data_IF_555135892823
#
_entry.id   IF_555135892823
#
_cell.length_a   1.000
_cell.length_b   1.000
_cell.length_c   1.000
_cell.angle_alpha   90.00
_cell.angle_beta   90.00
_cell.angle_gamma   90.00
#
_symmetry.space_group_name_H-M   'P 1'
#
loop_
_entity.id
_entity.type
_entity.pdbx_description
1 polymer ?
#
# COMPACT_ATOMS: atom_id res chain seq x y z
N UNK A 1 1.84 -26.43 -24.13
CA UNK A 1 3.38 -27.15 -24.06
C UNK A 1 3.14 -27.90 -23.08
N UNK A 2 3.18 -29.18 -23.21
CA UNK A 2 2.74 -30.39 -21.72
C UNK A 2 4.56 -30.22 -21.07
N UNK A 3 3.89 -30.11 -19.88
CA UNK A 3 5.08 -30.49 -18.57
C UNK A 3 4.52 -31.45 -17.75
N UNK A 4 6.14 -32.43 -17.63
CA UNK A 4 5.66 -33.38 -17.20
C UNK A 4 6.30 -33.53 -15.36
N UNK A 5 5.29 -33.80 -14.56
CA UNK A 5 5.77 -33.74 -13.27
C UNK A 5 7.18 -34.55 -12.59
N UNK A 6 8.07 -34.02 -11.91
CA UNK A 6 9.32 -34.90 -12.21
C UNK A 6 9.31 -35.98 -10.29
N UNK A 7 8.14 -35.71 -9.75
CA UNK A 7 7.84 -36.80 -8.88
C UNK A 7 6.76 -37.84 -9.46
N UNK A 8 6.22 -37.60 -10.19
CA UNK A 8 5.71 -38.91 -10.65
C UNK A 8 5.52 -39.13 -11.92
N UNK A 9 5.93 -38.47 -12.75
CA UNK A 9 5.71 -38.41 -14.62
C UNK A 9 4.09 -37.79 -15.43
N UNK A 10 3.34 -37.44 -14.28
CA UNK A 10 2.36 -37.09 -14.94
C UNK A 10 2.24 -36.27 -15.75
N UNK A 11 1.38 -35.95 -17.00
CA UNK A 11 1.39 -34.80 -17.87
C UNK A 11 0.66 -33.98 -17.63
N UNK A 12 0.99 -32.72 -17.21
CA UNK A 12 0.35 -31.58 -16.41
C UNK A 12 0.23 -30.42 -17.76
N UNK A 13 -1.31 -29.89 -17.52
CA UNK A 13 -1.47 -28.96 -18.76
C UNK A 13 -1.66 -27.59 -18.32
N UNK A 14 -1.87 -27.38 -16.42
CA UNK A 14 -1.67 -25.67 -15.95
C UNK A 14 -0.81 -25.37 -15.07
N UNK A 15 -0.21 -24.19 -14.54
CA UNK A 15 0.46 -23.38 -13.79
C UNK A 15 0.24 -24.22 -12.23
N UNK A 16 -0.29 -24.97 -12.02
CA UNK A 16 -0.43 -25.41 -10.47
C UNK A 16 1.19 -25.42 -9.32
N UNK A 17 0.87 -24.80 -8.20
CA UNK A 17 2.10 -24.85 -7.32
C UNK A 17 2.31 -26.42 -6.99
N UNK A 18 1.41 -27.46 -7.51
CA UNK A 18 0.74 -28.70 -6.55
C UNK A 18 0.93 -29.55 -7.75
N UNK A 19 1.52 -30.42 -7.83
CA UNK A 19 0.88 -32.05 -8.33
C UNK A 19 -0.21 -32.17 -8.64
N UNK A 20 -1.32 -32.20 -9.37
CA UNK A 20 -3.02 -32.92 -9.02
C UNK A 20 -2.79 -34.33 -8.79
N UNK A 21 -1.73 -35.11 -9.07
CA UNK A 21 -1.75 -36.37 -8.84
C UNK A 21 -0.81 -37.26 -7.95
N UNK A 22 -0.05 -36.36 -7.52
CA UNK A 22 1.20 -36.74 -6.52
C UNK A 22 1.17 -35.68 -5.10
N UNK A 23 0.43 -34.58 -5.31
CA UNK A 23 0.75 -33.93 -4.45
C UNK A 23 1.99 -32.91 -4.19
N UNK A 24 2.82 -33.53 -4.86
CA UNK A 24 4.44 -32.91 -5.16
C UNK A 24 4.19 -31.43 -5.50
N UNK A 25 4.64 -30.43 -4.76
CA UNK A 25 5.82 -29.56 -5.01
C UNK A 25 6.15 -29.36 -6.56
N UNK A 26 5.34 -29.00 -7.41
CA UNK A 26 5.96 -28.44 -8.88
C UNK A 26 7.17 -27.50 -8.74
N UNK A 27 8.24 -27.75 -9.52
CA UNK A 27 9.19 -27.05 -9.61
C UNK A 27 8.57 -25.66 -10.30
N UNK A 28 7.71 -24.42 -10.00
CA UNK A 28 7.40 -23.22 -10.30
C UNK A 28 8.32 -22.99 -11.42
N UNK A 29 8.21 -23.06 -12.58
CA UNK A 29 9.10 -22.57 -13.92
C UNK A 29 9.64 -21.59 -14.52
N UNK A 30 10.24 -21.46 -13.10
CA UNK A 30 10.96 -19.75 -12.96
C UNK A 30 12.23 -19.95 -12.36
N UNK A 31 13.50 -20.60 -12.46
CA UNK A 31 14.72 -20.35 -12.08
C UNK A 31 14.61 -18.86 -12.94
N UNK A 32 13.90 -18.14 -13.12
CA UNK A 32 14.39 -16.87 -13.31
C UNK A 32 16.09 -16.34 -13.14
N UNK A 33 16.71 -16.21 -14.34
CA UNK A 33 18.50 -16.12 -14.35
C UNK A 33 18.36 -15.39 -13.01
N UNK A 34 19.66 -15.34 -12.15
CA UNK A 34 19.96 -14.06 -10.70
C UNK A 34 20.20 -12.59 -11.05
N UNK A 35 20.29 -12.49 -12.56
CA UNK A 35 20.44 -11.36 -13.29
C UNK A 35 19.42 -10.80 -13.25
N UNK A 36 18.28 -11.54 -14.01
CA UNK A 36 16.34 -10.93 -14.51
C UNK A 36 16.06 -10.47 -12.89
N UNK A 37 15.82 -11.61 -11.92
CA UNK A 37 15.75 -11.56 -10.52
C UNK A 37 16.03 -10.07 -9.93
N UNK A 38 17.72 -10.03 -9.92
CA UNK A 38 17.76 -8.43 -9.96
C UNK A 38 17.32 -7.49 -9.92
N UNK A 39 17.08 -7.19 -11.70
CA UNK A 39 16.33 -6.35 -11.82
C UNK A 39 14.73 -6.29 -11.75
N UNK A 40 13.95 -7.52 -11.53
CA UNK A 40 13.21 -7.39 -10.73
C UNK A 40 12.79 -7.05 -9.69
N UNK A 41 13.44 -7.14 -8.81
CA UNK A 41 14.16 -6.07 -7.27
C UNK A 41 14.48 -5.04 -7.59
N UNK A 42 14.82 -4.10 -8.32
CA UNK A 42 15.43 -3.03 -8.40
C UNK A 42 14.27 -2.73 -8.79
N UNK A 43 13.34 -3.17 -10.11
CA UNK A 43 12.10 -2.08 -10.88
C UNK A 43 10.80 -2.57 -9.29
N UNK A 44 10.69 -3.60 -8.83
CA UNK A 44 10.21 -3.53 -7.30
C UNK A 44 9.99 -2.38 -6.50
N UNK A 45 11.23 -2.16 -6.33
CA UNK A 45 11.81 -1.28 -5.20
C UNK A 45 11.65 0.17 -5.55
N UNK A 46 11.85 0.47 -7.27
CA UNK A 46 11.38 1.53 -7.73
C UNK A 46 10.37 1.97 -7.57
N UNK A 47 9.30 0.97 -7.96
CA UNK A 47 7.62 1.02 -7.73
C UNK A 47 7.76 1.65 -5.87
N UNK A 48 8.10 1.35 -5.66
CA UNK A 48 7.82 1.41 -4.04
C UNK A 48 8.60 3.04 -3.89
N UNK A 49 9.31 3.17 -4.44
CA UNK A 49 10.18 4.91 -3.98
C UNK A 49 8.80 5.68 -4.80
N UNK A 50 8.30 5.25 -5.48
CA UNK A 50 7.75 5.94 -6.51
C UNK A 50 6.27 6.16 -5.40
N UNK A 51 5.74 5.22 -4.55
CA UNK A 51 4.42 5.60 -4.11
C UNK A 51 5.07 6.14 -2.52
N UNK A 52 6.07 5.77 -2.24
CA UNK A 52 7.02 6.75 -1.35
C UNK A 52 6.67 7.83 -1.59
N UNK A 53 7.20 8.71 -2.39
CA UNK A 53 7.09 10.04 -2.95
C UNK A 53 5.83 10.45 -3.22
N UNK A 54 4.79 9.98 -3.53
CA UNK A 54 3.66 10.58 -3.81
C UNK A 54 3.18 10.86 -2.66
N UNK A 55 3.24 9.55 -1.44
CA UNK A 55 3.03 9.64 0.34
C UNK A 55 3.26 10.87 0.68
N UNK A 56 4.77 11.31 0.88
CA UNK A 56 5.44 12.26 1.02
C UNK A 56 4.62 14.31 0.99
N UNK A 57 3.99 13.83 -0.89
CA UNK A 57 3.50 15.42 -1.24
C UNK A 57 2.19 15.10 -0.40
N UNK A 58 1.76 13.99 -0.16
CA UNK A 58 0.13 14.35 0.85
C UNK A 58 0.36 14.68 2.24
N UNK A 59 1.48 14.41 2.91
CA UNK A 59 2.07 14.67 4.63
C UNK A 59 2.06 16.02 4.27
N UNK A 60 2.53 16.99 3.39
CA UNK A 60 2.80 18.32 3.38
C UNK A 60 0.91 18.92 3.25
N UNK A 61 -0.18 18.15 2.26
CA UNK A 61 -1.20 18.64 2.86
C UNK A 61 -1.95 18.40 4.20
N UNK A 62 -1.73 17.43 4.68
CA UNK A 62 -1.92 16.78 5.92
C UNK A 62 -1.50 17.60 6.96
N UNK A 63 -0.54 17.98 7.35
CA UNK A 63 -0.07 18.89 7.84
C UNK A 63 -0.51 20.70 7.98
N UNK A 64 -0.77 21.38 6.29
CA UNK A 64 -1.31 22.46 6.23
C UNK A 64 -2.95 22.03 6.75
N UNK A 65 -3.68 21.35 6.51
CA UNK A 65 -4.71 20.75 7.31
C UNK A 65 -4.86 20.48 9.11
N UNK A 66 -3.76 20.20 9.38
CA UNK A 66 -3.63 19.93 11.00
C UNK A 66 -3.31 21.84 11.69
N UNK A 67 -2.53 22.48 10.89
CA UNK A 67 -2.51 24.03 11.32
C UNK A 67 -3.71 24.36 10.98
N UNK A 68 -4.46 24.20 9.96
CA UNK A 68 -5.90 25.14 9.82
C UNK A 68 -6.77 24.39 11.02
N UNK A 69 -6.92 23.35 11.53
CA UNK A 69 -7.40 23.03 12.48
C UNK A 69 -7.32 22.99 14.12
N UNK A 70 -5.90 23.66 14.02
CA UNK A 70 -5.38 23.95 15.60
C UNK A 70 -5.49 25.71 15.61
N UNK A 71 -5.17 26.24 14.68
CA UNK A 71 -6.18 27.56 14.83
C UNK A 71 -8.00 27.81 15.06
N UNK A 72 -8.62 26.98 14.30
CA UNK A 72 -9.91 26.81 14.82
C UNK A 72 -10.07 26.34 15.86
N UNK A 73 -9.16 25.17 16.74
CA UNK A 73 -9.84 25.02 17.99
C UNK A 73 -9.31 26.36 19.16
N UNK A 74 -7.95 27.06 18.98
CA UNK A 74 -7.72 28.68 19.41
C UNK A 74 -8.49 29.50 19.42
N UNK A 75 -9.05 29.21 18.00
CA UNK A 75 -10.27 30.53 18.26
C UNK A 75 -11.56 29.46 19.05
N UNK A 76 -12.07 29.02 18.96
CA UNK A 76 -13.27 28.68 19.42
C UNK A 76 -13.02 28.84 20.24
N UNK A 77 -11.60 28.42 21.26
CA UNK A 77 -11.37 28.82 22.72
C UNK A 77 -11.69 29.94 23.33
N UNK A 78 -11.08 30.51 22.48
CA UNK A 78 -10.89 31.85 22.83
C UNK A 78 -12.14 32.47 23.04
N UNK A 79 -13.74 31.89 21.69
CA UNK A 79 -15.07 32.48 21.70
C UNK A 79 -15.25 32.32 23.17
N UNK A 80 -15.42 31.20 23.57
CA UNK A 80 -15.69 30.04 24.79
C UNK A 80 -15.60 30.94 25.89
N UNK A 81 -13.88 31.24 26.18
CA UNK A 81 -13.68 32.42 26.80
C UNK A 81 -14.27 33.52 27.62
N UNK A 82 -14.82 33.58 25.94
CA UNK A 82 -15.46 35.53 25.82
C UNK A 82 -16.73 35.52 26.84
N UNK A 83 -17.23 34.32 26.10
CA UNK A 83 -18.82 34.46 26.80
C UNK A 83 -19.21 33.64 27.77
N UNK A 84 -18.10 32.65 28.55
CA UNK A 84 -18.60 31.83 30.01
C UNK A 84 -17.55 32.47 30.94
N UNK A 85 -18.53 32.96 31.85
CA UNK A 85 -17.88 33.58 33.02
C UNK A 85 -16.94 32.34 33.89
N UNK A 86 -17.02 30.90 33.71
CA UNK A 86 -16.42 30.06 34.37
C UNK A 86 -15.56 29.62 33.62
N UNK A 87 -13.71 29.76 34.20
CA UNK A 87 -12.61 29.41 33.97
C UNK A 87 -12.40 27.97 33.67
N UNK A 88 -13.42 27.08 34.98
CA UNK A 88 -13.40 25.51 34.91
C UNK A 88 -14.05 25.22 33.65
N UNK A 89 -14.88 25.63 33.15
CA UNK A 89 -16.28 24.58 32.77
C UNK A 89 -15.27 25.41 31.09
N UNK A 90 -14.57 26.25 30.44
CA UNK A 90 -13.90 26.70 29.50
C UNK A 90 -12.77 25.51 29.58
N UNK A 91 -11.74 25.20 30.66
CA UNK A 91 -11.17 23.89 30.10
C UNK A 91 -11.49 23.19 29.73
N UNK A 92 -12.68 22.42 30.23
CA UNK A 92 -13.55 20.87 30.19
C UNK A 92 -14.13 21.42 28.52
N UNK A 93 -14.77 21.97 28.15
CA UNK A 93 -14.77 22.22 26.78
C UNK A 93 -13.78 22.29 26.15
N UNK A 94 -12.97 22.94 26.15
CA UNK A 94 -11.30 23.15 25.25
C UNK A 94 -10.84 22.32 25.06
N UNK A 95 -10.68 20.87 26.40
CA UNK A 95 -10.04 19.66 26.21
C UNK A 95 -10.92 18.72 25.55
N UNK A 96 -12.53 18.88 25.61
CA UNK A 96 -13.32 17.96 24.69
C UNK A 96 -13.41 18.37 23.32
N UNK A 97 -13.44 19.85 22.97
CA UNK A 97 -13.39 19.73 21.33
C UNK A 97 -12.02 19.65 20.53
N UNK A 98 -10.78 19.38 21.91
CA UNK A 98 -9.58 19.22 21.03
C UNK A 98 -9.28 17.77 21.16
N UNK A 99 -9.90 16.48 21.64
CA UNK A 99 -10.29 15.03 21.44
C UNK A 99 -11.02 15.13 20.51
N UNK A 100 -12.17 15.76 20.02
CA UNK A 100 -12.92 15.65 18.94
C UNK A 100 -12.15 16.10 17.93
N UNK A 101 -11.64 17.05 17.63
CA UNK A 101 -10.62 17.41 16.71
C UNK A 101 -9.92 16.16 16.19
N UNK A 102 -9.34 15.95 17.20
CA UNK A 102 -8.29 14.59 16.85
C UNK A 102 -8.99 13.75 16.20
N UNK A 103 -9.89 13.03 16.48
CA UNK A 103 -11.01 12.18 16.25
C UNK A 103 -11.31 12.16 14.45
N UNK A 104 -11.68 13.52 14.16
CA UNK A 104 -11.90 14.23 13.21
C UNK A 104 -10.34 13.84 12.02
N UNK A 105 -9.38 14.41 12.63
CA UNK A 105 -8.05 14.50 11.54
C UNK A 105 -7.90 12.84 11.72
N UNK A 106 -7.81 11.86 12.76
CA UNK A 106 -7.49 10.84 12.47
C UNK A 106 -8.09 9.80 11.35
N UNK A 107 -9.79 10.27 10.90
CA UNK A 107 -10.46 9.49 10.54
C UNK A 107 -10.20 10.58 9.13
N UNK A 108 -9.78 11.83 8.47
CA UNK A 108 -9.53 12.37 7.69
C UNK A 108 -8.35 12.14 6.89
N UNK A 109 -7.21 12.01 7.90
CA UNK A 109 -5.85 11.05 7.57
C UNK A 109 -6.02 9.71 6.68
N UNK A 110 -7.09 9.03 7.58
CA UNK A 110 -7.36 7.43 7.30
C UNK A 110 -7.95 7.42 5.30
N UNK A 111 -8.72 8.17 5.52
CA UNK A 111 -9.49 8.60 4.24
C UNK A 111 -8.36 8.99 3.04
N UNK A 112 -7.42 9.64 3.01
CA UNK A 112 -6.80 10.11 2.37
C UNK A 112 -5.74 9.31 2.05
N UNK A 113 -5.01 8.69 2.62
CA UNK A 113 -3.87 7.93 2.53
C UNK A 113 -4.43 6.69 1.53
N UNK A 114 -5.73 5.54 2.10
CA UNK A 114 -6.07 4.88 1.55
C UNK A 114 -6.57 5.26 0.14
N UNK A 115 -7.22 6.63 0.20
CA UNK A 115 -7.31 7.21 -1.65
C UNK A 115 -6.22 7.76 -2.84
N UNK A 116 -5.66 8.40 -1.92
CA UNK A 116 -4.04 8.75 -2.99
C UNK A 116 -3.29 7.18 -3.36
N UNK A 117 -3.49 6.44 -2.28
CA UNK A 117 -2.51 4.86 -2.56
C UNK A 117 -3.19 4.28 -3.76
N UNK A 118 -4.75 4.35 -3.53
CA UNK A 118 -5.29 3.72 -4.95
C UNK A 118 -5.56 4.01 -6.43
N UNK A 119 -5.35 5.87 -5.91
CA UNK A 119 -5.45 6.26 -7.58
C UNK A 119 -4.16 6.08 -8.33
N UNK A 120 -3.19 6.18 -7.20
CA UNK A 120 -1.93 6.40 -7.71
C UNK A 120 -1.74 4.97 -8.65
N UNK A 121 -1.85 4.18 -7.81
CA UNK A 121 -1.58 2.08 -8.05
C UNK A 121 -2.33 2.14 -9.41
N UNK A 122 -4.03 2.71 -9.34
CA UNK A 122 -4.30 2.20 -10.34
C UNK A 122 -4.34 3.32 -11.92
N UNK A 123 -4.01 4.63 -11.38
CA UNK A 123 -3.31 5.20 -12.51
C UNK A 123 -2.34 5.32 -13.53
N UNK A 124 -1.25 4.55 -12.68
CA UNK A 124 0.34 5.02 -13.19
C UNK A 124 0.53 3.16 -13.14
N UNK A 125 0.78 3.02 -11.61
CA UNK A 125 1.82 1.76 -11.32
C UNK A 125 1.04 0.17 -12.49
N UNK A 126 0.11 -0.19 -11.90
CA UNK A 126 -1.07 -0.85 -12.32
C UNK A 126 -0.44 -1.10 -13.86
N UNK A 127 -0.40 0.18 -14.44
CA UNK A 127 -0.34 0.22 -16.06
C UNK A 127 1.49 -0.18 -16.43
N UNK A 128 2.35 0.28 -15.60
CA UNK A 128 3.34 0.25 -15.81
C UNK A 128 4.30 -1.60 -15.22
N UNK A 129 3.34 -1.94 -14.27
CA UNK A 129 3.89 -3.57 -14.01
C UNK A 129 3.47 -4.06 -15.51
N UNK A 130 2.24 -3.85 -15.62
CA UNK A 130 1.81 -4.73 -16.68
C UNK A 130 2.04 -4.95 -18.36
N UNK A 131 2.89 -2.90 -18.25
CA UNK A 131 3.90 -3.39 -19.73
C UNK A 131 5.10 -3.92 -19.41
N UNK A 132 5.74 -3.61 -18.16
CA UNK A 132 6.84 -4.57 -17.63
C UNK A 132 6.64 -6.20 -17.49
N UNK A 133 5.87 -6.62 -17.53
CA UNK A 133 5.33 -8.26 -17.39
C UNK A 133 5.47 -8.84 -18.87
N UNK A 134 4.54 -7.75 -19.87
CA UNK A 134 4.39 -8.15 -21.02
C UNK A 134 5.39 -7.97 -21.67
N UNK A 135 6.66 -7.21 -21.29
CA UNK A 135 7.91 -7.25 -21.92
C UNK A 135 8.88 -8.01 -22.02
N UNK A 136 9.15 -8.72 -20.36
CA UNK A 136 9.86 -9.59 -20.52
C UNK A 136 9.48 -10.97 -19.97
N UNK A 137 7.90 -10.93 -20.50
CA UNK A 137 7.32 -12.51 -20.62
C UNK A 137 7.28 -12.99 -18.87
N UNK A 138 7.36 -12.25 -17.83
CA UNK A 138 7.21 -12.53 -16.75
C UNK A 138 5.64 -12.86 -16.27
N UNK A 139 5.10 -13.95 -15.35
CA UNK A 139 3.76 -14.58 -15.54
C UNK A 139 3.37 -13.58 -13.96
N UNK A 140 1.92 -12.77 -13.44
CA UNK A 140 1.57 -12.24 -12.35
C UNK A 140 1.75 -13.32 -11.73
N UNK A 141 2.05 -14.15 -11.57
CA UNK A 141 2.30 -15.28 -10.24
C UNK A 141 3.56 -14.63 -9.66
N UNK A 142 4.79 -14.89 -10.39
CA UNK A 142 6.47 -15.39 -10.37
C UNK A 142 6.26 -13.41 -10.30
N UNK A 143 5.49 -12.52 -10.36
CA UNK A 143 6.39 -11.23 -9.90
C UNK A 143 5.14 -11.02 -8.75
N UNK A 144 4.77 -11.68 -7.91
CA UNK A 144 3.60 -11.75 -7.09
C UNK A 144 4.66 -12.00 -5.93
N UNK A 145 4.90 -13.07 -6.12
CA UNK A 145 5.60 -14.16 -5.15
C UNK A 145 7.38 -13.80 -5.17
N UNK A 146 7.95 -12.61 -6.04
CA UNK A 146 9.10 -11.98 -6.20
C UNK A 146 8.88 -11.16 -5.27
N UNK A 147 8.04 -10.06 -5.65
CA UNK A 147 7.37 -8.76 -5.11
C UNK A 147 7.05 -8.76 -3.23
N UNK A 148 6.54 -10.01 -2.66
CA UNK A 148 6.13 -10.55 -1.38
C UNK A 148 7.90 -10.88 -0.77
N UNK A 149 8.45 -11.54 -1.38
CA UNK A 149 10.45 -11.63 -0.95
C UNK A 149 11.26 -10.28 -0.94
N UNK A 150 10.47 -9.34 -1.55
CA UNK A 150 11.76 -7.85 -1.33
C UNK A 150 10.93 -6.99 -0.50
N UNK A 151 9.65 -6.80 -0.59
CA UNK A 151 8.58 -5.63 0.13
C UNK A 151 8.60 -6.49 1.46
N UNK A 152 8.76 -5.30 2.55
CA UNK A 152 8.27 -5.14 3.58
C UNK A 152 7.14 -5.35 3.89
N UNK A 153 6.65 -5.77 5.40
CA UNK A 153 5.36 -5.92 5.65
C UNK A 153 4.19 -4.66 5.44
N UNK A 154 5.16 -3.85 6.01
CA UNK A 154 4.43 -2.73 5.87
C UNK A 154 4.33 -1.48 4.35
N UNK A 155 5.06 -1.94 3.21
CA UNK A 155 5.17 -1.53 1.94
C UNK A 155 3.40 -1.08 1.55
N UNK A 156 3.69 0.04 1.43
CA UNK A 156 2.39 -0.14 0.71
C UNK A 156 1.82 0.28 -0.75
N UNK A 157 2.58 -0.84 -1.21
CA UNK A 157 2.44 -1.65 -2.27
C UNK A 157 1.67 -3.32 -2.19
N UNK A 158 2.13 -3.55 -0.77
CA UNK A 158 1.72 -4.98 -0.76
C UNK A 158 0.15 -5.10 -0.51
N UNK A 159 -0.56 -4.38 -0.50
CA UNK A 159 -2.20 -4.42 -0.52
C UNK A 159 -2.90 -4.42 -1.83
N UNK A 160 -2.06 -3.90 -2.57
CA UNK A 160 -2.49 -3.66 -4.19
C UNK A 160 -2.06 -5.00 -5.10
N UNK A 161 -1.29 -5.58 -4.81
CA UNK A 161 -0.59 -6.78 -5.11
C UNK A 161 -1.25 -7.83 -5.01
N UNK A 162 -2.21 -7.79 -3.37
CA UNK A 162 -2.89 -8.93 -3.34
C UNK A 162 -4.13 -9.12 -4.28
N UNK A 163 -4.43 -8.07 -4.89
CA UNK A 163 -5.89 -7.75 -5.55
C UNK A 163 -5.33 -7.79 -7.13
N UNK A 164 -3.70 -7.64 -7.67
CA UNK A 164 -3.30 -7.78 -8.81
C UNK A 164 -3.50 -8.94 -9.54
#
# INVERSE_FOLDING_TARGET
MSYTCPHCGASLQSSSIYCNYCNGKLPIRATIPQTEKENLNKYIEGLEKILESKKNSHDGRVSLFFFVMFLAWVGTTYILHKFMSGWILTIILSVAFAFAYFLIFGWYVSLNESKSYKETFDARVKKDIEEYLARNGIDKQEFKLAAIEVLKSNSPLYPFLIEF
#
